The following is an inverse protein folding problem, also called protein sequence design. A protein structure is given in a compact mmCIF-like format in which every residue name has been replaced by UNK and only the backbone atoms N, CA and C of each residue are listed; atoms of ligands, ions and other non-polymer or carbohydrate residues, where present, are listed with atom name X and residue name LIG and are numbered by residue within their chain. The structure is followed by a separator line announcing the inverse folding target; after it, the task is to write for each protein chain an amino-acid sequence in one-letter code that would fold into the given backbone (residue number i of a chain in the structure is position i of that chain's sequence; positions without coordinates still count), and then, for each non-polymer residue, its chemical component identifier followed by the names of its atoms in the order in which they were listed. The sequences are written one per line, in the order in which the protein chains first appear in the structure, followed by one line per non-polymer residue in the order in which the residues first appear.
data_IF_411761067363
#
_entry.id   IF_411761067363
#
_cell.length_a   1.000
_cell.length_b   1.000
_cell.length_c   1.000
_cell.angle_alpha   90.00
_cell.angle_beta   90.00
_cell.angle_gamma   90.00
#
_symmetry.space_group_name_H-M   'P 1'
#
loop_
_entity.id
_entity.type
_entity.pdbx_description
1 polymer ?
#
# COMPACT_ATOMS: atom_id res chain seq x y z
N UNK A 1 10.04 29.98 -20.04
CA UNK A 1 8.99 28.56 -20.62
C UNK A 1 9.93 27.59 -20.71
N UNK A 2 10.82 26.38 -20.33
CA UNK A 2 11.59 25.69 -20.61
C UNK A 2 11.67 24.70 -19.16
N UNK A 3 10.38 23.20 -19.68
CA UNK A 3 10.84 21.98 -19.22
C UNK A 3 11.13 21.59 -17.87
N UNK A 4 10.26 21.02 -17.31
CA UNK A 4 9.98 20.99 -16.04
C UNK A 4 9.98 18.93 -16.73
N UNK A 5 11.73 18.26 -16.19
CA UNK A 5 11.34 17.32 -16.51
C UNK A 5 10.94 16.32 -15.39
N UNK A 6 9.94 15.55 -15.27
CA UNK A 6 8.88 14.81 -14.46
C UNK A 6 10.21 13.61 -14.31
N UNK A 7 11.24 13.72 -13.36
CA UNK A 7 11.23 12.64 -12.46
C UNK A 7 10.52 11.36 -11.62
N UNK A 8 10.38 10.36 -12.96
CA UNK A 8 9.25 9.47 -12.37
C UNK A 8 10.45 8.52 -11.36
N UNK A 9 10.54 8.84 -10.14
CA UNK A 9 11.27 8.45 -9.13
C UNK A 9 10.47 6.98 -8.67
N UNK A 10 10.30 6.08 -9.71
CA UNK A 10 10.14 4.77 -8.98
C UNK A 10 10.64 4.28 -7.90
N UNK A 11 10.43 4.65 -6.66
CA UNK A 11 10.93 4.22 -5.50
C UNK A 11 10.23 3.23 -4.94
N UNK A 12 11.06 2.31 -5.54
CA UNK A 12 10.50 0.49 -5.08
C UNK A 12 11.59 0.73 -3.48
N UNK A 13 11.12 1.29 -2.95
CA UNK A 13 11.80 0.75 -1.34
C UNK A 13 11.52 -0.35 -0.69
N UNK A 14 11.73 -1.34 -1.56
CA UNK A 14 11.87 -2.80 -0.67
C UNK A 14 12.66 -2.63 0.93
N UNK A 15 12.15 -1.99 1.63
CA UNK A 15 12.83 -1.57 3.25
C UNK A 15 12.70 -2.88 3.63
N UNK A 16 13.48 -3.79 3.87
CA UNK A 16 14.02 -5.03 4.92
C UNK A 16 14.00 -4.14 6.20
N UNK A 17 13.17 -3.16 6.84
CA UNK A 17 13.11 -3.06 8.48
C UNK A 17 11.61 -2.53 8.29
N UNK A 18 11.44 -3.34 9.77
CA UNK A 18 10.09 -3.49 10.41
C UNK A 18 9.55 -1.90 10.19
N UNK A 19 8.73 -2.16 9.25
CA UNK A 19 7.88 -0.42 8.82
C UNK A 19 6.85 -0.44 9.94
N UNK A 20 6.99 0.93 10.69
CA UNK A 20 5.99 1.31 11.18
C UNK A 20 4.43 1.48 11.25
N UNK A 21 3.31 1.01 12.15
CA UNK A 21 2.15 1.16 11.44
C UNK A 21 1.29 2.09 10.72
N UNK A 22 2.59 3.42 11.16
CA UNK A 22 1.58 4.66 10.52
C UNK A 22 2.66 4.80 8.80
N UNK A 23 3.81 4.17 8.88
CA UNK A 23 4.33 4.30 7.46
C UNK A 23 3.74 2.96 6.52
N UNK A 24 2.99 2.00 6.96
CA UNK A 24 1.98 1.08 6.48
C UNK A 24 1.16 1.63 5.91
N UNK A 25 0.53 2.54 6.90
CA UNK A 25 -0.90 3.33 6.40
C UNK A 25 -0.33 3.91 5.28
N UNK A 26 0.63 4.95 5.31
CA UNK A 26 0.82 5.65 4.15
C UNK A 26 1.02 5.13 2.65
N UNK A 27 1.91 3.81 2.88
CA UNK A 27 2.28 3.08 2.15
C UNK A 27 1.18 2.48 1.21
N UNK A 28 -0.07 1.98 1.62
CA UNK A 28 -1.41 1.65 1.25
C UNK A 28 -2.15 2.84 0.93
N UNK A 29 -2.41 3.89 1.79
CA UNK A 29 -2.55 5.17 1.04
C UNK A 29 -2.46 5.72 -0.59
N UNK A 30 -1.13 5.33 -0.52
CA UNK A 30 -0.16 5.79 -1.93
C UNK A 30 -0.75 4.76 -2.73
N UNK A 31 -1.07 3.32 -2.10
CA UNK A 31 -1.34 2.32 -3.06
C UNK A 31 -2.61 2.56 -3.82
N UNK A 32 -3.74 2.95 -3.22
CA UNK A 32 -5.04 3.38 -2.86
C UNK A 32 -5.05 4.56 -4.46
N UNK A 33 -4.30 5.58 -3.89
CA UNK A 33 -4.16 6.33 -4.78
C UNK A 33 -4.25 6.56 -6.56
N UNK A 34 -2.86 5.40 -6.30
CA UNK A 34 -2.82 4.82 -7.96
C UNK A 34 -3.54 4.36 -8.26
N UNK A 35 -4.32 3.62 -7.39
CA UNK A 35 -5.20 2.65 -8.44
C UNK A 35 -6.31 2.97 -8.59
N UNK A 36 -6.66 4.43 -7.74
CA UNK A 36 -7.54 5.38 -8.13
C UNK A 36 -7.71 5.97 -9.62
N UNK A 37 -6.38 5.55 -10.03
CA UNK A 37 -6.21 6.67 -11.60
C UNK A 37 -6.34 5.44 -12.53
N UNK A 38 -6.32 4.46 -11.95
CA UNK A 38 -7.04 3.26 -13.13
C UNK A 38 -8.26 4.01 -13.80
N UNK A 39 -9.04 3.23 -14.80
CA UNK A 39 -10.06 3.21 -15.20
C UNK A 39 -11.12 2.36 -14.01
N UNK A 40 -12.28 2.83 -14.02
CA UNK A 40 -13.07 2.12 -13.16
C UNK A 40 -13.58 0.88 -13.34
N UNK A 41 -13.97 0.49 -14.97
CA UNK A 41 -13.35 -0.92 -15.54
C UNK A 41 -12.85 -1.84 -15.29
N UNK A 42 -11.58 -1.86 -14.87
CA UNK A 42 -10.88 -2.22 -14.51
C UNK A 42 -11.06 -3.25 -13.12
N UNK A 43 -11.15 -4.38 -13.55
CA UNK A 43 -11.45 -6.07 -12.41
C UNK A 43 -10.05 -5.46 -11.55
N UNK A 44 -8.66 -5.64 -11.74
CA UNK A 44 -7.38 -5.64 -11.49
C UNK A 44 -7.87 -4.65 -10.03
N UNK A 45 -8.08 -3.36 -10.57
CA UNK A 45 -8.26 -1.85 -9.93
C UNK A 45 -9.15 -2.27 -8.47
N UNK A 46 -10.43 -2.49 -9.08
CA UNK A 46 -11.78 -2.98 -8.43
C UNK A 46 -11.54 -3.93 -7.21
N UNK A 47 -10.31 -5.35 -7.70
CA UNK A 47 -9.71 -6.50 -6.68
C UNK A 47 -8.99 -5.73 -5.94
N UNK A 48 -8.14 -5.16 -6.15
CA UNK A 48 -6.91 -4.37 -5.35
C UNK A 48 -7.28 -3.51 -4.52
N UNK A 49 -8.44 -2.53 -4.57
CA UNK A 49 -9.06 -1.84 -3.69
C UNK A 49 -9.78 -2.25 -2.50
N UNK A 50 -10.15 -3.28 -2.60
CA UNK A 50 -11.02 -3.83 -1.90
C UNK A 50 -10.00 -4.66 -0.66
N UNK A 51 -8.95 -4.90 -1.39
CA UNK A 51 -7.70 -5.68 -0.59
C UNK A 51 -7.02 -4.50 0.31
N UNK A 52 -6.49 -3.56 -0.38
CA UNK A 52 -6.32 -2.65 0.44
C UNK A 52 -6.79 -1.64 1.23
N UNK A 53 -8.23 -1.60 0.94
CA UNK A 53 -9.62 -1.42 2.48
C UNK A 53 -9.69 -2.32 3.44
N UNK A 54 -9.45 -3.26 3.21
CA UNK A 54 -9.45 -4.58 4.37
C UNK A 54 -7.91 -4.30 4.85
N UNK A 55 -6.98 -4.35 4.51
CA UNK A 55 -5.65 -4.22 5.34
C UNK A 55 -5.84 -2.85 6.13
N UNK A 56 -6.55 -1.86 5.65
CA UNK A 56 -6.72 -0.35 6.40
C UNK A 56 -7.32 -0.39 7.94
N UNK A 57 -8.26 -1.49 7.67
CA UNK A 57 -9.50 -1.86 8.54
C UNK A 57 -8.01 -2.62 9.37
N UNK A 58 -7.56 -4.11 9.01
CA UNK A 58 -6.41 -4.35 9.81
C UNK A 58 -5.60 -3.45 10.48
N UNK A 59 -5.41 -2.76 9.73
CA UNK A 59 -4.25 -1.27 10.57
C UNK A 59 -4.54 -0.55 11.46
N UNK A 60 -6.25 -0.06 11.69
CA UNK A 60 -6.78 0.20 12.73
C UNK A 60 -7.28 -0.02 13.96
N UNK A 61 -7.51 -1.49 14.04
CA UNK A 61 -8.14 -2.28 15.35
C UNK A 61 -6.67 -2.87 16.33
N UNK A 62 -7.12 -2.36 17.29
CA UNK A 62 -6.12 -3.27 18.62
C UNK A 62 -5.80 -4.83 17.75
N UNK A 63 -4.10 -5.22 17.57
CA UNK A 63 -3.80 -6.41 17.30
C UNK A 63 -3.36 -7.11 18.38
N UNK A 64 -3.41 -8.03 18.72
CA UNK A 64 -2.61 -9.17 19.32
C UNK A 64 -1.11 -9.05 18.52
N UNK A 65 -0.11 -9.96 19.28
CA UNK A 65 1.11 -10.29 18.91
C UNK A 65 0.55 -11.21 17.52
N UNK A 66 0.40 -12.18 17.84
CA UNK A 66 0.57 -13.34 16.60
C UNK A 66 -0.51 -12.43 15.31
N UNK A 67 -1.40 -11.57 15.47
CA UNK A 67 -2.29 -11.07 14.57
C UNK A 67 -0.99 -9.65 13.65
N UNK A 68 -0.28 -9.75 14.69
CA UNK A 68 0.72 -8.50 13.98
C UNK A 68 1.61 -8.87 12.91
N UNK A 69 2.10 -10.61 13.46
CA UNK A 69 2.93 -11.60 12.60
C UNK A 69 2.15 -11.86 11.42
N UNK A 70 1.39 -12.25 11.29
CA UNK A 70 0.27 -12.58 10.41
C UNK A 70 0.10 -11.70 9.30
N UNK A 71 0.03 -10.44 9.97
CA UNK A 71 -0.42 -9.06 9.00
C UNK A 71 1.34 -8.43 8.22
N UNK A 72 2.20 -8.94 9.11
CA UNK A 72 3.95 -8.80 8.21
C UNK A 72 4.05 -9.41 7.40
N UNK A 73 3.37 -10.47 7.64
CA UNK A 73 3.63 -11.69 6.81
C UNK A 73 2.44 -11.43 4.93
N UNK A 74 1.27 -10.84 5.58
CA UNK A 74 0.74 -10.20 4.43
C UNK A 74 1.14 -9.41 3.90
N UNK A 75 1.49 -7.98 4.75
CA UNK A 75 2.45 -7.15 4.19
C UNK A 75 3.84 -7.46 3.22
N UNK A 76 4.55 -8.20 3.46
CA UNK A 76 5.78 -8.80 2.87
C UNK A 76 5.14 -9.22 1.40
N UNK A 77 4.31 -10.10 0.88
CA UNK A 77 3.58 -10.52 0.35
C UNK A 77 2.52 -9.60 -0.69
N UNK A 78 3.02 -8.29 -0.60
CA UNK A 78 1.70 -7.16 -0.70
C UNK A 78 3.06 -6.13 -1.34
N UNK A 79 3.00 -6.19 -3.41
CA UNK A 79 4.25 -5.67 -3.43
C UNK A 79 3.72 -3.93 -3.57
N UNK A 80 3.55 -3.15 -2.71
CA UNK A 80 3.49 -1.76 -1.81
C UNK A 80 4.71 -1.00 -1.71
#
# INVERSE_FOLDING_TARGET
MSGQTMENTTSNTQTNGKMSSEDKMTAVHQEIKRMNQLPAASSYATHRLRVLNKILQLLSIQRTISQDEELELLFAGLHL
#
